data_IF_408983835858
#
_entry.id   IF_408983835858
#
_cell.length_a   1.000
_cell.length_b   1.000
_cell.length_c   1.000
_cell.angle_alpha   90.00
_cell.angle_beta   90.00
_cell.angle_gamma   90.00
#
_symmetry.space_group_name_H-M   'P 1'
#
loop_
_entity.id
_entity.type
_entity.pdbx_description
1 polymer ?
#
# COMPACT_ATOMS: atom_id res chain seq x y z
N UNK A 1 -35.50 73.17 45.71
CA UNK A 1 -36.70 74.19 45.32
C UNK A 1 -37.52 73.36 44.36
N UNK A 2 -39.18 73.06 44.80
CA UNK A 2 -40.27 73.04 43.55
C UNK A 2 -39.98 71.63 43.20
N UNK A 3 -40.89 70.89 43.16
CA UNK A 3 -42.27 70.57 42.26
C UNK A 3 -42.46 71.20 40.81
N UNK A 4 -43.28 71.17 39.79
CA UNK A 4 -43.91 69.99 40.55
C UNK A 4 -44.35 68.84 38.84
N UNK A 5 -45.42 68.83 38.29
CA UNK A 5 -47.26 68.77 38.70
C UNK A 5 -47.30 66.96 38.43
N UNK A 6 -48.83 67.26 38.68
CA UNK A 6 -49.49 65.76 38.95
C UNK A 6 -50.63 65.01 37.85
N UNK A 7 -51.09 63.86 37.09
CA UNK A 7 -51.92 63.22 36.92
C UNK A 7 -51.68 62.03 36.78
N UNK A 8 -52.60 60.84 37.13
CA UNK A 8 -53.55 60.34 38.33
C UNK A 8 -54.72 60.03 37.76
N UNK A 9 -54.98 58.69 38.26
CA UNK A 9 -56.50 57.95 38.36
C UNK A 9 -56.00 56.58 37.83
N UNK A 10 -55.97 55.30 38.46
CA UNK A 10 -57.00 54.79 39.28
C UNK A 10 -57.77 53.92 38.71
N UNK A 11 -58.46 52.48 39.38
CA UNK A 11 -57.55 51.47 40.29
C UNK A 11 -58.04 50.26 40.56
N UNK A 12 -57.27 49.68 41.21
CA UNK A 12 -58.04 48.23 41.78
C UNK A 12 -58.08 46.94 40.59
N UNK A 13 -58.48 45.64 40.92
CA UNK A 13 -58.26 45.00 42.13
C UNK A 13 -57.35 43.85 42.64
N UNK A 14 -57.62 43.85 43.87
CA UNK A 14 -56.82 42.98 44.56
C UNK A 14 -57.54 41.63 44.49
N UNK A 15 -56.42 39.94 44.57
CA UNK A 15 -57.20 38.62 45.04
C UNK A 15 -56.83 37.76 44.15
N UNK A 16 -56.55 36.61 44.37
CA UNK A 16 -56.22 35.76 46.07
C UNK A 16 -55.54 34.47 46.04
N UNK A 17 -54.54 34.23 46.93
CA UNK A 17 -53.98 32.54 46.62
C UNK A 17 -54.87 32.10 47.11
N UNK A 18 -54.99 30.72 46.35
CA UNK A 18 -54.77 29.25 47.70
C UNK A 18 -54.56 28.00 47.12
N UNK A 19 -53.77 27.20 47.12
CA UNK A 19 -54.27 25.98 47.22
C UNK A 19 -53.92 24.82 45.96
N UNK A 20 -53.10 24.08 45.68
CA UNK A 20 -52.89 22.68 45.82
C UNK A 20 -54.14 21.91 44.52
N UNK A 21 -53.79 20.98 43.74
CA UNK A 21 -54.27 19.60 43.84
C UNK A 21 -52.63 19.12 42.24
N UNK A 22 -51.89 17.90 42.88
CA UNK A 22 -51.21 17.07 42.24
C UNK A 22 -51.51 16.32 40.95
N UNK A 23 -52.20 16.22 40.19
CA UNK A 23 -52.32 15.49 39.43
C UNK A 23 -51.54 14.68 38.66
N UNK A 24 -51.11 13.32 38.35
CA UNK A 24 -50.30 12.21 38.04
C UNK A 24 -51.26 12.17 37.09
N UNK A 25 -51.02 12.64 35.60
CA UNK A 25 -51.18 12.50 34.34
C UNK A 25 -50.16 11.39 33.80
N UNK A 26 -50.89 10.02 34.12
CA UNK A 26 -49.59 8.79 33.15
C UNK A 26 -49.62 9.13 31.43
N UNK A 27 -48.08 9.87 31.24
CA UNK A 27 -48.18 9.55 29.59
C UNK A 27 -47.54 8.35 29.19
N UNK A 28 -48.89 8.11 27.86
CA UNK A 28 -48.47 6.98 27.18
C UNK A 28 -47.20 7.17 26.37
N UNK A 29 -46.36 5.81 27.00
CA UNK A 29 -45.35 5.96 25.74
C UNK A 29 -45.05 5.34 24.73
N UNK A 30 -44.88 6.49 23.74
CA UNK A 30 -45.25 6.19 22.40
C UNK A 30 -43.37 5.18 22.34
N UNK A 31 -43.74 4.53 21.10
CA UNK A 31 -42.91 3.53 21.46
C UNK A 31 -41.86 4.25 20.18
N UNK A 32 -40.45 4.06 20.85
CA UNK A 32 -39.14 4.72 20.01
C UNK A 32 -39.09 3.63 18.74
N UNK A 33 -39.57 4.21 17.86
CA UNK A 33 -39.01 3.31 16.47
C UNK A 33 -37.59 3.11 16.43
N UNK A 34 -37.11 1.62 16.25
CA UNK A 34 -35.62 1.34 16.34
C UNK A 34 -35.11 1.82 15.20
N UNK A 35 -33.99 2.49 15.48
CA UNK A 35 -33.12 2.98 14.54
C UNK A 35 -32.60 1.63 14.06
N UNK A 36 -32.62 1.36 12.61
CA UNK A 36 -31.51 0.19 11.70
C UNK A 36 -30.64 1.06 11.93
N UNK A 37 -29.73 -0.31 12.63
CA UNK A 37 -27.90 -0.21 13.02
C UNK A 37 -27.50 -0.26 11.52
N UNK A 38 -27.24 0.83 11.18
CA UNK A 38 -26.20 0.44 10.04
C UNK A 38 -25.43 -0.50 9.73
N UNK A 39 -25.84 -1.49 8.75
CA UNK A 39 -24.76 -2.54 8.45
C UNK A 39 -23.44 -2.40 7.94
N UNK A 40 -22.18 -2.18 8.71
CA UNK A 40 -21.22 -2.08 8.21
C UNK A 40 -20.93 -2.86 6.75
N UNK A 41 -20.63 -1.86 5.43
CA UNK A 41 -20.52 -2.62 4.23
C UNK A 41 -18.53 -3.61 4.58
N UNK A 42 -18.33 -3.98 5.22
CA UNK A 42 -17.24 -5.03 4.69
C UNK A 42 -17.63 -6.41 4.34
N UNK A 43 -17.36 -6.59 2.92
CA UNK A 43 -17.35 -7.83 2.05
C UNK A 43 -15.65 -8.46 2.22
N UNK A 44 -15.37 -8.37 3.29
CA UNK A 44 -13.95 -9.17 3.58
C UNK A 44 -14.44 -10.25 4.06
N UNK A 45 -14.12 -11.35 3.69
CA UNK A 45 -14.29 -12.58 4.00
C UNK A 45 -13.03 -12.83 4.87
N UNK A 46 -13.45 -12.77 6.25
CA UNK A 46 -12.46 -13.03 7.52
C UNK A 46 -11.76 -14.60 7.22
N UNK A 47 -10.50 -14.60 6.61
CA UNK A 47 -9.43 -16.10 7.12
C UNK A 47 -9.17 -16.22 8.50
N UNK A 48 -10.81 -16.25 9.47
CA UNK A 48 -10.10 -16.57 10.79
C UNK A 48 -9.84 -18.68 10.31
N UNK A 49 -8.89 -18.70 11.23
CA UNK A 49 -8.66 -19.96 12.05
C UNK A 49 -10.28 -20.28 12.23
N UNK A 50 -10.77 -21.79 11.93
CA UNK A 50 -11.68 -22.49 12.52
C UNK A 50 -11.82 -22.54 14.08
N UNK A 51 -10.87 -22.66 14.60
CA UNK A 51 -10.39 -22.83 15.73
C UNK A 51 -10.85 -21.61 16.56
N UNK A 52 -11.35 -21.58 17.48
CA UNK A 52 -12.03 -20.26 18.21
C UNK A 52 -10.41 -19.99 19.45
N UNK A 53 -9.58 -18.81 18.86
CA UNK A 53 -8.52 -18.34 19.82
C UNK A 53 -9.48 -17.78 20.84
N UNK A 54 -8.82 -18.94 21.85
CA UNK A 54 -9.18 -18.41 23.47
C UNK A 54 -8.26 -17.50 23.71
N UNK A 55 -8.72 -16.31 24.08
CA UNK A 55 -8.12 -14.98 24.65
C UNK A 55 -8.76 -14.38 26.29
N UNK A 56 -9.52 -15.29 26.64
CA UNK A 56 -10.43 -15.15 27.69
C UNK A 56 -9.13 -14.73 29.11
N UNK A 57 -8.03 -15.65 29.10
CA UNK A 57 -6.52 -15.69 30.33
C UNK A 57 -5.43 -14.41 29.14
N UNK A 58 -5.37 -13.67 28.62
CA UNK A 58 -4.69 -13.09 28.07
C UNK A 58 -5.44 -11.32 28.34
N UNK A 59 -4.59 -10.58 29.41
CA UNK A 59 -4.95 -9.70 29.58
C UNK A 59 -4.99 -8.36 28.47
N UNK A 60 -5.98 -7.87 28.40
CA UNK A 60 -5.84 -6.37 27.77
C UNK A 60 -4.99 -5.56 27.40
N UNK A 61 -3.65 -5.85 27.01
CA UNK A 61 -2.91 -4.87 26.48
C UNK A 61 -2.54 -3.93 25.67
N UNK A 62 -2.19 -2.65 25.82
CA UNK A 62 -1.93 -1.48 24.98
C UNK A 62 -1.29 -2.21 23.30
N UNK A 63 -2.01 -1.47 22.79
CA UNK A 63 -0.97 -2.02 20.77
C UNK A 63 0.22 -1.81 21.23
N UNK A 64 0.99 -0.43 21.94
CA UNK A 64 1.95 -0.25 21.96
C UNK A 64 2.73 -1.55 22.48
N UNK A 65 2.44 -2.32 23.47
CA UNK A 65 3.27 -3.43 23.95
C UNK A 65 3.40 -4.40 22.93
N UNK A 66 4.54 -4.76 22.73
CA UNK A 66 5.60 -5.38 21.40
C UNK A 66 6.21 -6.23 22.64
N UNK A 67 5.99 -7.66 21.63
CA UNK A 67 7.13 -8.53 22.31
C UNK A 67 8.34 -8.63 22.25
N UNK A 68 8.88 -9.64 23.08
CA UNK A 68 10.37 -9.65 22.73
C UNK A 68 11.32 -9.04 21.38
N UNK A 69 10.75 -9.99 20.64
CA UNK A 69 11.07 -10.21 19.55
C UNK A 69 10.86 -8.87 18.67
N UNK A 70 9.65 -8.47 18.92
CA UNK A 70 9.40 -7.18 18.49
C UNK A 70 10.23 -5.59 18.59
N UNK A 71 9.88 -5.73 19.93
CA UNK A 71 11.33 -5.23 20.77
C UNK A 71 12.65 -4.74 20.16
N UNK A 72 13.59 -6.47 20.14
CA UNK A 72 14.41 -6.61 19.64
C UNK A 72 14.77 -6.20 18.41
N UNK A 73 13.64 -6.37 17.59
CA UNK A 73 13.49 -5.74 16.09
C UNK A 73 13.26 -4.40 16.11
N UNK A 74 12.96 -3.62 16.62
CA UNK A 74 12.77 -1.83 17.29
C UNK A 74 14.36 -1.64 17.19
N UNK A 75 15.05 -2.09 18.64
CA UNK A 75 16.42 -1.64 19.08
C UNK A 75 17.42 -1.95 18.18
N UNK A 76 17.65 -3.10 17.16
CA UNK A 76 18.42 -3.31 16.44
C UNK A 76 18.80 -2.67 14.91
N UNK A 77 16.95 -2.42 14.37
CA UNK A 77 17.18 -1.49 13.20
C UNK A 77 17.38 -0.07 13.58
N UNK A 78 16.62 0.67 15.10
CA UNK A 78 17.18 1.59 14.82
C UNK A 78 18.29 2.11 14.88
N UNK A 79 19.07 1.17 15.79
CA UNK A 79 20.81 1.25 15.65
C UNK A 79 20.92 1.14 14.56
N UNK A 80 20.70 0.80 13.65
CA UNK A 80 21.48 0.49 12.18
C UNK A 80 20.90 1.69 11.64
N UNK A 81 19.63 2.29 11.56
CA UNK A 81 19.33 3.65 11.13
C UNK A 81 19.92 4.51 11.28
N UNK A 82 20.47 4.90 12.63
CA UNK A 82 21.57 6.13 13.13
C UNK A 82 23.03 5.58 13.47
N UNK A 83 23.23 4.71 13.14
CA UNK A 83 24.72 3.59 12.86
C UNK A 83 25.38 4.33 11.18
N UNK A 84 24.67 3.91 10.61
CA UNK A 84 24.79 3.21 8.72
C UNK A 84 23.90 4.24 8.43
N UNK A 85 22.79 4.34 8.20
CA UNK A 85 22.18 5.35 7.64
C UNK A 85 22.04 6.78 7.09
N UNK A 86 22.06 7.38 8.54
CA UNK A 86 21.88 8.41 9.05
C UNK A 86 23.38 9.21 8.43
N UNK A 87 24.34 9.06 8.33
CA UNK A 87 25.03 9.34 8.38
C UNK A 87 25.25 9.76 6.17
N UNK A 88 24.87 9.21 5.68
CA UNK A 88 24.51 8.90 4.33
C UNK A 88 23.27 9.36 3.89
N UNK A 89 22.41 9.68 4.13
CA UNK A 89 21.07 10.20 3.74
C UNK A 89 20.83 11.47 2.86
N UNK A 90 21.97 12.44 3.59
CA UNK A 90 21.82 13.59 3.00
C UNK A 90 22.72 13.55 1.35
N UNK A 91 23.45 12.24 1.28
CA UNK A 91 24.45 12.68 -0.01
C UNK A 91 23.28 11.63 -1.56
N UNK A 92 22.99 10.43 -0.28
CA UNK A 92 21.69 10.00 -1.04
C UNK A 92 20.95 10.71 -2.12
N UNK A 93 19.84 11.54 -1.23
CA UNK A 93 18.92 12.69 -1.32
C UNK A 93 19.68 13.52 -2.69
N UNK A 94 20.56 14.59 -2.16
CA UNK A 94 21.40 15.16 -3.10
C UNK A 94 21.94 14.77 -4.66
N UNK A 95 21.77 13.41 -4.56
CA UNK A 95 22.89 12.01 -5.59
C UNK A 95 21.40 11.53 -6.56
N UNK A 96 20.26 11.93 -6.07
CA UNK A 96 19.21 11.17 -6.15
C UNK A 96 19.49 9.06 -6.65
N UNK A 97 20.04 9.03 -5.66
CA UNK A 97 20.61 7.52 -6.22
C UNK A 97 20.88 6.87 -4.01
N UNK A 98 20.04 5.56 -4.35
CA UNK A 98 20.10 4.75 -2.88
C UNK A 98 21.91 4.02 -3.11
N UNK A 99 22.52 3.83 -2.35
CA UNK A 99 23.65 3.14 -1.79
C UNK A 99 23.36 1.58 -1.81
N UNK A 100 24.45 0.95 -2.79
CA UNK A 100 24.24 -0.35 -2.99
C UNK A 100 24.50 -0.96 -1.71
N UNK A 101 25.85 -0.95 -0.79
CA UNK A 101 25.93 -1.12 0.17
C UNK A 101 25.12 -0.68 1.39
N UNK A 102 24.01 0.24 1.44
CA UNK A 102 23.30 -0.51 2.31
C UNK A 102 21.84 -1.36 1.78
N UNK A 103 22.00 -1.30 0.54
CA UNK A 103 21.08 -2.23 -0.10
C UNK A 103 22.03 -4.03 0.31
N UNK A 104 22.55 -3.97 -0.25
CA UNK A 104 23.41 -5.30 0.50
C UNK A 104 23.47 -5.69 2.21
N UNK A 105 23.57 -4.77 3.19
CA UNK A 105 23.57 -4.96 4.48
C UNK A 105 22.02 -4.79 5.07
N UNK A 106 21.42 -4.51 4.50
CA UNK A 106 19.29 -4.71 4.32
C UNK A 106 19.49 -6.24 4.14
N UNK A 107 19.79 -6.62 3.28
CA UNK A 107 19.76 -8.39 3.11
C UNK A 107 20.53 -9.04 4.36
N UNK A 108 21.97 -8.78 4.81
CA UNK A 108 22.38 -9.19 5.78
C UNK A 108 22.08 -9.39 7.11
N UNK A 109 21.32 -8.58 7.88
CA UNK A 109 20.19 -7.76 8.97
C UNK A 109 19.11 -8.32 8.35
N UNK A 110 18.74 -9.38 7.57
CA UNK A 110 17.08 -10.15 7.50
C UNK A 110 15.77 -9.10 6.87
N UNK A 111 16.50 -7.74 7.04
CA UNK A 111 15.28 -6.97 6.48
C UNK A 111 14.59 -7.22 5.36
N UNK A 112 14.90 -7.35 4.20
CA UNK A 112 14.47 -7.91 2.81
C UNK A 112 13.86 -9.62 3.16
N UNK A 113 13.64 -9.73 4.04
CA UNK A 113 13.19 -11.16 4.03
C UNK A 113 12.08 -11.62 5.48
N UNK A 114 11.22 -10.29 6.30
CA UNK A 114 10.93 -10.30 7.30
C UNK A 114 10.22 -11.77 7.84
N UNK A 115 8.96 -11.49 6.68
CA UNK A 115 7.91 -12.86 6.51
C UNK A 115 8.19 -13.93 5.62
N UNK A 116 9.54 -14.14 5.46
CA UNK A 116 9.91 -14.96 4.54
C UNK A 116 10.26 -15.97 5.46
N UNK A 117 9.51 -17.60 5.45
CA UNK A 117 9.79 -18.66 6.10
C UNK A 117 11.12 -19.03 5.86
N UNK A 118 11.53 -19.79 7.34
CA UNK A 118 13.23 -19.86 7.59
C UNK A 118 13.33 -21.26 6.77
N UNK A 119 12.36 -21.57 6.01
CA UNK A 119 12.94 -22.97 5.11
C UNK A 119 13.15 -22.43 3.39
N UNK A 120 12.46 -21.27 3.65
CA UNK A 120 13.09 -20.59 2.52
C UNK A 120 14.53 -19.52 3.27
N UNK A 121 15.30 -18.89 3.82
CA UNK A 121 16.02 -18.24 4.42
C UNK A 121 15.69 -16.85 4.75
N UNK A 122 14.47 -16.89 5.08
CA UNK A 122 13.95 -15.70 5.44
C UNK A 122 13.89 -15.53 7.48
N UNK A 123 13.72 -14.23 8.02
CA UNK A 123 13.88 -14.35 9.10
C UNK A 123 12.46 -15.21 10.02
N UNK A 124 11.25 -15.27 8.93
CA UNK A 124 10.47 -16.35 9.80
C UNK A 124 9.28 -15.89 10.74
N UNK A 125 9.41 -13.71 10.89
CA UNK A 125 8.74 -12.84 11.89
C UNK A 125 7.23 -12.72 11.40
N UNK A 126 6.60 -12.28 12.56
CA UNK A 126 5.36 -11.88 11.93
C UNK A 126 5.65 -10.70 11.26
N UNK A 127 3.73 -10.20 10.59
CA UNK A 127 3.96 -8.74 10.03
C UNK A 127 4.25 -7.50 10.83
N UNK A 128 3.91 -7.63 12.27
CA UNK A 128 4.18 -6.59 13.05
C UNK A 128 5.78 -6.20 13.01
N UNK A 129 6.78 -6.86 13.22
CA UNK A 129 8.02 -6.74 13.10
C UNK A 129 8.53 -6.37 11.68
N UNK A 130 8.07 -7.09 10.53
CA UNK A 130 8.20 -5.86 9.59
C UNK A 130 7.55 -4.68 9.35
N UNK A 131 6.43 -4.20 9.99
CA UNK A 131 5.80 -2.70 10.02
C UNK A 131 6.71 -2.00 10.79
N UNK A 132 7.54 -2.69 12.17
CA UNK A 132 8.36 -1.93 13.34
C UNK A 132 10.15 -1.71 12.47
N UNK A 133 10.12 -3.00 11.43
CA UNK A 133 11.29 -2.47 11.16
C UNK A 133 11.22 -0.97 10.03
N UNK A 134 10.46 -1.18 9.09
CA UNK A 134 9.48 0.14 8.00
C UNK A 134 9.91 1.15 9.07
N UNK A 135 9.19 1.16 10.14
CA UNK A 135 9.08 2.36 11.46
C UNK A 135 9.74 3.18 11.80
N UNK A 136 10.95 1.96 12.18
CA UNK A 136 12.48 2.75 12.43
C UNK A 136 13.24 2.90 11.13
N UNK A 137 13.29 2.35 9.93
CA UNK A 137 14.08 3.11 8.73
C UNK A 137 13.21 4.30 8.69
N UNK A 138 12.30 4.39 8.52
CA UNK A 138 11.45 5.66 8.09
C UNK A 138 11.74 6.76 9.10
N UNK A 139 12.13 6.47 10.23
CA UNK A 139 12.64 7.66 11.64
C UNK A 139 13.95 8.24 10.78
N UNK A 140 14.63 7.29 10.06
CA UNK A 140 15.71 8.13 9.53
C UNK A 140 15.79 8.61 8.02
N UNK A 141 15.67 7.50 7.28
CA UNK A 141 15.50 7.86 5.65
C UNK A 141 14.15 6.87 5.39
N UNK A 142 12.94 7.89 4.68
CA UNK A 142 11.77 7.41 4.02
C UNK A 142 12.19 6.31 2.38
N UNK A 143 13.30 6.82 2.31
CA UNK A 143 13.52 6.08 0.78
C UNK A 143 13.98 4.92 1.23
N UNK A 144 14.98 4.46 2.10
CA UNK A 144 15.28 3.63 2.50
C UNK A 144 13.95 2.56 2.98
N UNK A 145 13.45 2.89 3.82
CA UNK A 145 11.99 2.28 4.26
C UNK A 145 11.17 2.02 3.27
N UNK A 146 10.79 3.05 2.29
CA UNK A 146 10.05 2.57 1.40
C UNK A 146 10.82 1.21 0.48
N UNK A 147 11.74 1.35 0.18
CA UNK A 147 12.66 0.19 -0.75
C UNK A 147 12.08 -1.19 0.19
N UNK A 148 12.31 -1.14 2.04
CA UNK A 148 12.20 -2.13 2.43
C UNK A 148 10.67 -3.14 2.52
N UNK A 149 9.40 -1.53 2.04
CA UNK A 149 7.96 -2.17 2.45
C UNK A 149 7.94 -2.68 1.40
N UNK A 150 7.76 -1.83 -0.03
CA UNK A 150 7.82 -2.97 -1.55
C UNK A 150 8.18 -3.85 -1.60
N UNK A 151 9.40 -4.63 -1.12
CA UNK A 151 9.66 -5.73 -0.97
C UNK A 151 9.12 -6.70 -0.18
N UNK A 152 8.68 -6.02 1.18
CA UNK A 152 8.59 -7.01 1.99
C UNK A 152 6.74 -7.42 1.56
N UNK A 153 6.06 -5.91 1.74
CA UNK A 153 4.25 -6.04 2.07
C UNK A 153 3.68 -6.40 0.63
N UNK A 154 4.53 -6.03 -0.23
CA UNK A 154 4.21 -6.07 -2.42
C UNK A 154 4.40 -7.68 -2.42
N UNK A 155 5.78 -7.36 -2.37
CA UNK A 155 6.59 -8.77 -3.77
C UNK A 155 6.21 -10.12 -2.55
N UNK A 156 7.16 -10.24 -1.78
CA UNK A 156 7.09 -10.99 -0.62
C UNK A 156 5.97 -11.78 -0.78
N UNK A 157 5.28 -11.00 0.16
CA UNK A 157 3.50 -11.36 0.63
C UNK A 157 3.23 -12.19 -1.10
N UNK A 158 3.05 -11.36 -1.80
CA UNK A 158 2.46 -11.86 -3.35
C UNK A 158 2.97 -13.05 -3.46
N UNK A 159 4.12 -13.64 -3.42
CA UNK A 159 5.18 -14.72 -3.76
C UNK A 159 4.39 -15.92 -2.56
N UNK A 160 4.17 -15.63 -1.24
CA UNK A 160 4.02 -16.36 -0.31
C UNK A 160 2.54 -16.66 0.05
N UNK A 161 1.37 -15.80 0.00
CA UNK A 161 0.42 -16.32 -0.92
C UNK A 161 -0.14 -16.48 -2.12
N UNK A 162 0.37 -16.13 -3.28
CA UNK A 162 -0.48 -16.60 -4.09
C UNK A 162 0.99 -17.21 -5.28
N UNK A 163 2.02 -17.11 -5.00
CA UNK A 163 2.99 -18.15 -5.67
C UNK A 163 2.80 -19.93 -5.53
N UNK A 164 3.17 -20.43 -6.60
CA UNK A 164 3.32 -22.11 -6.71
C UNK A 164 4.33 -22.22 -6.05
N UNK A 165 4.44 -23.91 -5.66
CA UNK A 165 5.57 -23.95 -4.67
C UNK A 165 7.18 -24.12 -5.29
N UNK A 166 6.49 -24.24 -6.70
CA UNK A 166 7.42 -24.27 -7.23
C UNK A 166 8.59 -22.67 -7.86
N UNK A 167 7.94 -21.61 -7.56
CA UNK A 167 7.59 -19.88 -7.60
C UNK A 167 8.23 -19.97 -6.30
N UNK A 168 7.81 -20.30 -4.93
CA UNK A 168 8.50 -19.92 -3.59
C UNK A 168 9.41 -20.90 -3.17
N UNK A 169 9.98 -21.90 -4.20
CA UNK A 169 11.12 -22.82 -3.74
C UNK A 169 12.47 -22.20 -5.25
N UNK A 170 12.34 -20.91 -5.71
CA UNK A 170 12.77 -20.84 -7.16
C UNK A 170 13.24 -19.37 -6.24
N UNK A 171 11.99 -17.93 -5.61
CA UNK A 171 12.23 -16.76 -5.65
C UNK A 171 12.50 -16.54 -4.47
N UNK A 172 11.71 -17.01 -3.01
CA UNK A 172 11.77 -16.84 -1.93
C UNK A 172 13.09 -16.74 -1.06
N UNK A 173 14.04 -17.62 -1.55
CA UNK A 173 15.66 -17.89 -1.53
C UNK A 173 16.29 -16.68 -1.84
N UNK A 174 16.03 -16.38 -2.70
CA UNK A 174 16.33 -14.62 -3.84
C UNK A 174 16.35 -13.62 -2.99
N UNK A 175 14.70 -13.73 -2.83
CA UNK A 175 14.29 -12.26 -2.34
C UNK A 175 14.75 -12.04 -0.43
N UNK A 176 15.20 -13.32 -0.43
CA UNK A 176 15.53 -13.30 1.08
C UNK A 176 17.10 -12.88 1.60
N UNK A 177 17.52 -12.78 0.32
CA UNK A 177 19.34 -12.73 0.39
C UNK A 177 19.96 -11.87 -0.76
N UNK A 178 19.73 -11.54 -1.90
CA UNK A 178 20.25 -10.78 -2.83
C UNK A 178 19.25 -10.08 -4.11
N UNK A 179 18.22 -10.31 -4.17
CA UNK A 179 17.30 -10.27 -5.28
C UNK A 179 16.39 -9.32 -4.71
N UNK A 180 16.91 -7.95 -4.84
CA UNK A 180 15.89 -6.67 -4.68
C UNK A 180 14.89 -6.80 -5.86
N UNK A 181 13.18 -6.43 -5.51
CA UNK A 181 11.89 -6.44 -6.06
C UNK A 181 11.19 -4.77 -6.43
N UNK A 182 10.55 -5.23 -7.50
CA UNK A 182 9.36 -4.02 -7.77
C UNK A 182 8.08 -4.91 -7.65
N UNK A 183 7.11 -4.30 -7.26
CA UNK A 183 5.82 -4.21 -7.45
C UNK A 183 5.44 -3.46 -8.84
N UNK A 184 5.05 -3.51 -10.46
CA UNK A 184 4.59 -2.71 -11.66
C UNK A 184 3.46 -2.66 -12.21
N UNK A 185 2.68 -1.94 -11.21
CA UNK A 185 1.11 -1.71 -11.39
C UNK A 185 0.77 -0.78 -12.02
N UNK A 186 1.37 0.47 -12.09
CA UNK A 186 0.93 1.69 -12.61
C UNK A 186 1.08 1.59 -13.61
N UNK A 187 0.73 3.10 -14.65
CA UNK A 187 1.15 3.49 -15.55
C UNK A 187 0.41 5.18 -16.00
N UNK A 188 1.25 5.61 -16.95
CA UNK A 188 0.46 7.00 -17.45
C UNK A 188 -0.65 7.00 -16.90
N UNK A 189 -1.46 6.28 -17.96
CA UNK A 189 -2.90 6.50 -18.13
C UNK A 189 -3.77 6.15 -17.27
N UNK A 190 -2.97 4.66 -15.94
CA UNK A 190 -3.47 4.16 -14.90
C UNK A 190 -3.00 4.57 -13.50
N UNK A 191 -3.37 5.26 -12.67
CA UNK A 191 -3.12 5.38 -11.41
C UNK A 191 -4.12 5.45 -10.24
N UNK A 192 -5.08 6.30 -10.07
CA UNK A 192 -6.01 5.63 -9.00
C UNK A 192 -6.67 4.52 -9.48
N UNK A 193 -7.15 4.83 -10.73
CA UNK A 193 -7.91 3.87 -11.38
C UNK A 193 -6.78 2.60 -11.92
N UNK A 194 -6.25 1.98 -10.78
CA UNK A 194 -5.38 0.73 -11.40
C UNK A 194 -5.77 -0.40 -12.20
N UNK A 195 -7.18 -0.36 -12.24
CA UNK A 195 -7.85 -1.49 -13.56
C UNK A 195 -7.81 -1.21 -14.75
N UNK A 196 -8.15 0.10 -15.01
CA UNK A 196 -8.02 0.80 -16.34
C UNK A 196 -6.61 0.93 -17.51
N UNK A 197 -5.61 -0.02 -16.72
CA UNK A 197 -4.34 -0.70 -17.76
C UNK A 197 -4.40 -1.02 -18.77
N UNK A 198 -3.01 -0.33 -19.65
CA UNK A 198 -3.27 -0.37 -21.29
C UNK A 198 -1.85 -1.18 -21.74
N UNK A 199 -1.31 -1.82 -20.30
CA UNK A 199 -0.52 -2.70 -20.62
C UNK A 199 -0.97 -3.76 -21.27
N UNK A 200 -0.63 -4.68 -22.26
CA UNK A 200 -1.48 -5.98 -22.99
C UNK A 200 -0.14 -7.21 -22.65
N UNK A 201 -0.87 -8.43 -22.43
CA UNK A 201 -0.48 -9.55 -22.25
C UNK A 201 -0.79 -10.27 -23.59
N UNK A 202 0.29 -10.94 -24.35
CA UNK A 202 -0.34 -11.62 -25.45
C UNK A 202 -0.05 -13.25 -25.40
N UNK A 203 -0.56 -14.25 -25.55
CA UNK A 203 0.18 -15.73 -25.46
C UNK A 203 0.40 -15.85 -26.97
N UNK A 204 1.51 -16.66 -26.66
CA UNK A 204 2.26 -16.85 -27.76
C UNK A 204 3.02 -18.72 -27.60
N UNK A 205 3.30 -18.93 -28.99
CA UNK A 205 3.92 -20.77 -28.57
C UNK A 205 4.72 -21.10 -27.44
N UNK A 206 5.72 -19.89 -26.99
CA UNK A 206 6.91 -20.21 -26.07
C UNK A 206 6.70 -19.23 -24.81
N UNK A 207 5.30 -18.78 -24.44
CA UNK A 207 4.67 -18.12 -23.48
C UNK A 207 4.20 -17.06 -23.66
N UNK A 208 4.08 -15.99 -22.78
CA UNK A 208 3.66 -13.89 -23.51
C UNK A 208 4.78 -13.31 -23.30
N UNK A 209 4.35 -12.49 -24.53
CA UNK A 209 4.80 -11.26 -24.97
C UNK A 209 4.18 -9.72 -23.94
N UNK A 210 4.46 -9.37 -23.18
CA UNK A 210 4.04 -7.76 -22.64
C UNK A 210 4.17 -6.83 -23.38
N UNK A 211 3.51 -6.03 -23.39
CA UNK A 211 3.42 -4.76 -24.77
C UNK A 211 2.92 -3.68 -23.67
N UNK A 212 3.55 -2.95 -23.34
CA UNK A 212 2.93 -1.62 -22.50
C UNK A 212 4.21 -0.38 -22.01
N UNK A 213 3.65 0.37 -20.66
CA UNK A 213 4.46 0.81 -20.15
C UNK A 213 3.97 1.12 -18.65
N UNK A 214 5.28 0.92 -17.84
CA UNK A 214 4.85 1.24 -16.52
C UNK A 214 5.43 2.39 -15.85
N UNK A 215 5.18 3.08 -14.75
CA UNK A 215 5.61 4.20 -14.13
C UNK A 215 5.18 4.11 -13.02
N UNK A 216 6.00 5.02 -12.54
CA UNK A 216 6.00 5.05 -10.55
C UNK A 216 6.71 3.99 -9.80
N UNK A 217 7.67 3.13 -10.91
CA UNK A 217 7.92 1.84 -10.10
C UNK A 217 9.17 1.87 -8.93
N UNK A 218 9.05 1.75 -7.72
CA UNK A 218 9.76 1.94 -6.42
C UNK A 218 10.91 0.95 -6.81
N UNK A 219 12.24 0.75 -6.46
CA UNK A 219 13.45 -0.22 -6.41
C UNK A 219 13.28 -0.65 -7.82
N UNK A 220 13.43 0.07 -8.97
CA UNK A 220 13.17 -0.45 -10.37
C UNK A 220 14.48 -0.05 -11.14
N UNK A 221 15.50 0.65 -10.53
CA UNK A 221 17.21 0.60 -10.95
C UNK A 221 17.74 -0.58 -10.27
N UNK A 222 17.52 -1.46 -9.27
CA UNK A 222 18.48 -1.84 -8.17
C UNK A 222 17.67 -3.13 -8.24
N UNK A 223 16.25 -3.71 -9.03
CA UNK A 223 15.42 -4.44 -8.71
C UNK A 223 16.20 -5.69 -9.63
N UNK A 224 15.91 -6.90 -9.98
CA UNK A 224 16.56 -7.73 -10.66
C UNK A 224 14.98 -8.50 -10.74
N UNK A 225 13.79 -8.47 -9.93
CA UNK A 225 12.74 -9.35 -9.64
C UNK A 225 11.40 -8.22 -10.30
N UNK A 226 10.70 -8.46 -11.26
CA UNK A 226 9.33 -7.44 -11.31
C UNK A 226 7.80 -8.14 -11.27
N UNK A 227 6.76 -7.77 -10.45
CA UNK A 227 5.92 -8.43 -10.37
C UNK A 227 5.00 -7.69 -11.45
N UNK A 228 4.94 -7.88 -12.84
CA UNK A 228 4.62 -7.10 -14.03
C UNK A 228 2.55 -7.44 -14.24
N UNK A 229 1.66 -6.36 -13.84
CA UNK A 229 0.38 -6.95 -14.45
C UNK A 229 0.37 -6.26 -15.47
N UNK A 230 -0.10 -7.19 -15.97
CA UNK A 230 -0.60 -6.73 -18.16
C UNK A 230 -2.18 -7.53 -17.78
N UNK A 231 -2.75 -7.00 -18.60
CA UNK A 231 -4.32 -7.54 -18.92
C UNK A 231 -4.16 -8.40 -20.44
N UNK A 232 -4.75 -9.77 -20.71
CA UNK A 232 -4.51 -10.95 -21.05
C UNK A 232 -5.90 -10.84 -22.18
N UNK A 233 -6.85 -10.15 -21.43
CA UNK A 233 -8.02 -9.85 -22.42
C UNK A 233 -8.97 -8.92 -21.56
N UNK A 234 -8.81 -7.90 -22.19
CA UNK A 234 -9.54 -6.51 -21.82
C UNK A 234 -10.74 -6.63 -22.68
N UNK A 235 -11.43 -7.41 -22.99
CA UNK A 235 -12.88 -7.54 -22.90
C UNK A 235 -13.57 -8.10 -21.82
N UNK A 236 -12.39 -8.37 -21.08
CA UNK A 236 -12.81 -8.80 -19.72
C UNK A 236 -12.82 -7.66 -18.61
N UNK A 237 -12.41 -6.60 -18.81
CA UNK A 237 -11.86 -5.52 -18.65
C UNK A 237 -11.00 -5.81 -16.99
N UNK A 238 -10.85 -5.76 -15.64
CA UNK A 238 -9.81 -5.73 -14.66
C UNK A 238 -10.03 -7.71 -14.73
N UNK A 239 -10.54 -8.49 -15.10
CA UNK A 239 -10.77 -9.81 -15.29
C UNK A 239 -9.82 -10.47 -16.04
N UNK A 240 -9.66 -9.76 -17.09
CA UNK A 240 -8.25 -10.26 -17.78
C UNK A 240 -6.39 -9.83 -16.96
N UNK A 241 -6.53 -8.73 -16.31
CA UNK A 241 -5.28 -8.68 -15.52
C UNK A 241 -4.54 -9.82 -15.15
N UNK A 242 -3.61 -10.23 -15.27
CA UNK A 242 -2.56 -11.08 -15.12
C UNK A 242 -1.28 -10.79 -13.81
N UNK A 243 -0.98 -10.97 -12.82
CA UNK A 243 0.19 -11.13 -12.34
C UNK A 243 1.30 -11.81 -13.34
N UNK A 244 2.68 -11.27 -13.80
CA UNK A 244 3.40 -11.88 -14.26
C UNK A 244 5.10 -11.59 -13.42
N UNK A 245 5.80 -12.52 -13.72
CA UNK A 245 7.20 -12.90 -12.81
C UNK A 245 8.29 -12.37 -14.12
N UNK A 246 8.83 -11.10 -13.87
CA UNK A 246 9.77 -10.96 -15.02
C UNK A 246 10.89 -10.59 -14.34
N UNK A 247 11.94 -11.36 -15.03
CA UNK A 247 13.36 -10.92 -14.65
C UNK A 247 14.19 -9.99 -15.91
N UNK A 248 15.36 -9.58 -14.97
CA UNK A 248 15.82 -7.88 -15.38
C UNK A 248 16.77 -8.47 -16.82
N UNK A 249 17.29 -8.29 -17.69
CA UNK A 249 17.28 -8.04 -18.67
C UNK A 249 16.58 -9.13 -20.06
N UNK A 250 15.19 -9.90 -19.59
CA UNK A 250 14.98 -10.64 -20.01
C UNK A 250 14.73 -9.82 -21.69
N UNK A 251 14.94 -10.18 -23.22
CA UNK A 251 14.82 -9.58 -24.19
C UNK A 251 14.08 -8.71 -24.62
N UNK A 252 13.51 -7.64 -24.97
CA UNK A 252 12.88 -6.91 -25.52
C UNK A 252 13.07 -6.97 -27.32
N UNK A 253 11.75 -7.29 -27.15
CA UNK A 253 11.69 -6.99 -29.27
C UNK A 253 11.05 -5.80 -29.50
N UNK A 254 12.16 -5.52 -30.76
CA UNK A 254 11.91 -4.35 -31.54
C UNK A 254 10.74 -3.52 -31.26
N UNK A 255 10.16 -2.92 -31.09
CA UNK A 255 8.87 -2.32 -31.48
C UNK A 255 9.18 -1.42 -32.80
N UNK A 256 7.66 -1.75 -33.56
CA UNK A 256 7.65 -1.17 -34.76
C UNK A 256 7.79 0.14 -34.82
N UNK A 257 8.61 0.94 -35.63
CA UNK A 257 8.66 2.20 -35.52
C UNK A 257 7.69 3.25 -34.91
N UNK A 258 8.29 4.12 -33.73
CA UNK A 258 7.97 5.26 -33.38
C UNK A 258 8.54 6.76 -34.42
N UNK A 259 7.61 6.71 -35.83
CA UNK A 259 7.59 7.37 -36.76
C UNK A 259 8.77 8.90 -35.70
N UNK A 260 9.93 9.06 -36.20
CA UNK A 260 10.50 10.40 -36.32
C UNK A 260 9.93 11.47 -37.12
N UNK A 261 8.86 12.27 -36.51
CA UNK A 261 8.49 13.38 -36.80
C UNK A 261 9.80 14.32 -37.19
N UNK A 262 10.12 14.80 -38.38
CA UNK A 262 11.00 15.70 -38.76
C UNK A 262 10.59 17.10 -38.56
N UNK A 263 11.38 17.65 -36.82
CA UNK A 263 10.70 19.45 -37.14
C UNK A 263 11.66 20.32 -36.74
N UNK A 264 12.07 21.76 -37.35
CA UNK A 264 13.03 21.88 -36.71
C UNK A 264 13.50 22.58 -35.59
N UNK A 265 14.76 23.11 -35.27
CA UNK A 265 15.30 23.50 -33.76
C UNK A 265 15.19 24.92 -33.82
N UNK A 266 14.85 25.26 -32.40
CA UNK A 266 15.30 26.67 -31.66
C UNK A 266 14.82 26.63 -30.29
N UNK A 267 16.14 26.70 -29.50
CA UNK A 267 16.28 26.82 -28.07
C UNK A 267 15.73 28.53 -27.59
N UNK A 268 14.67 28.50 -26.69
CA UNK A 268 14.24 29.68 -25.63
C UNK A 268 12.90 29.29 -25.14
N UNK A 269 12.69 29.83 -24.09
CA UNK A 269 13.25 29.81 -22.83
C UNK A 269 12.85 29.53 -21.23
N UNK A 270 13.37 29.84 -19.87
CA UNK A 270 12.57 29.19 -18.78
C UNK A 270 11.98 30.26 -18.05
N UNK A 271 10.83 29.27 -17.42
CA UNK A 271 9.98 30.00 -16.35
C UNK A 271 9.96 29.52 -15.18
N UNK A 272 10.16 29.97 -14.30
CA UNK A 272 9.45 29.10 -12.55
C UNK A 272 8.33 28.62 -12.58
N UNK A 273 7.78 27.99 -10.90
CA UNK A 273 8.73 27.33 -10.45
C UNK A 273 7.42 27.03 -9.76
N UNK A 274 7.09 25.32 -8.89
CA UNK A 274 7.06 25.04 -7.63
C UNK A 274 7.77 24.06 -7.38
N UNK A 275 8.35 23.44 -5.99
CA UNK A 275 8.94 22.32 -5.54
C UNK A 275 8.07 21.32 -4.73
N UNK A 276 8.26 20.03 -5.43
CA UNK A 276 8.16 18.75 -4.80
C UNK A 276 9.30 17.98 -5.77
N UNK A 277 9.35 16.74 -4.64
CA UNK A 277 10.50 16.13 -5.26
C UNK A 277 10.86 15.43 -7.12
N UNK A 278 11.45 16.13 -7.54
CA UNK A 278 11.36 15.57 -9.10
C UNK A 278 12.24 14.50 -9.34
N UNK A 279 12.03 12.83 -8.55
CA UNK A 279 12.49 12.02 -9.26
C UNK A 279 12.70 11.95 -10.73
N UNK A 280 13.98 11.19 -11.15
CA UNK A 280 14.50 11.62 -12.55
C UNK A 280 13.87 11.46 -13.75
N UNK A 281 13.58 12.33 -14.51
CA UNK A 281 12.38 11.93 -15.50
C UNK A 281 13.03 11.14 -16.75
N UNK A 282 13.74 10.17 -16.44
CA UNK A 282 14.48 8.79 -17.58
C UNK A 282 14.68 7.62 -16.42
N UNK A 283 13.90 6.22 -16.50
CA UNK A 283 13.44 5.42 -18.18
C UNK A 283 12.19 4.58 -18.16
N UNK A 284 11.56 4.85 -19.02
CA UNK A 284 10.42 3.71 -19.15
C UNK A 284 11.20 2.14 -19.85
N UNK A 285 11.62 1.23 -19.09
CA UNK A 285 11.64 0.09 -19.63
C UNK A 285 10.77 -0.97 -19.35
N UNK A 286 9.38 -1.27 -19.75
CA UNK A 286 8.79 -2.64 -19.81
C UNK A 286 8.24 -2.92 -21.37
N UNK A 287 8.83 -3.58 -22.29
CA UNK A 287 8.78 -4.29 -23.72
C UNK A 287 9.56 -5.64 -23.53
N UNK A 288 8.84 -6.40 -22.77
CA UNK A 288 9.83 -7.75 -22.48
C UNK A 288 8.02 -9.09 -22.73
N UNK A 289 8.47 -10.12 -23.63
CA UNK A 289 9.49 -10.40 -24.32
C UNK A 289 8.98 -10.88 -25.77
N UNK A 290 9.71 -11.81 -26.47
CA UNK A 290 9.99 -13.15 -27.02
C UNK A 290 11.30 -13.96 -26.45
N UNK A 291 10.91 -15.10 -26.07
CA UNK A 291 11.92 -15.78 -25.26
C UNK A 291 11.46 -16.56 -24.54
N UNK A 292 12.10 -17.96 -24.31
CA UNK A 292 11.85 -18.97 -23.78
C UNK A 292 12.21 -19.13 -22.38
N UNK A 293 11.62 -18.56 -21.00
CA UNK A 293 11.28 -19.43 -20.24
C UNK A 293 9.94 -19.80 -19.86
N UNK A 294 9.55 -20.93 -19.18
CA UNK A 294 8.39 -21.77 -19.64
C UNK A 294 7.62 -20.57 -18.19
N UNK A 295 6.78 -20.32 -18.43
CA UNK A 295 5.58 -18.90 -17.64
C UNK A 295 5.02 -20.07 -16.87
N UNK A 296 5.36 -20.15 -15.52
CA UNK A 296 4.85 -20.22 -14.18
C UNK A 296 3.23 -19.39 -14.08
N UNK A 297 2.62 -18.74 -15.14
CA UNK A 297 1.45 -17.64 -15.08
C UNK A 297 0.90 -18.53 -13.84
N UNK A 298 0.79 -17.32 -12.87
CA UNK A 298 -0.22 -17.75 -11.75
C UNK A 298 -1.72 -17.66 -12.31
N UNK A 299 -2.30 -18.33 -12.76
CA UNK A 299 -3.68 -18.19 -14.09
C UNK A 299 -4.81 -18.08 -12.12
N UNK A 300 -4.78 -17.78 -11.54
CA UNK A 300 -5.45 -17.60 -10.18
C UNK A 300 -6.69 -16.59 -10.49
N UNK A 301 -7.63 -17.17 -11.78
CA UNK A 301 -9.03 -16.08 -11.92
C UNK A 301 -8.75 -15.14 -10.39
N UNK A 302 -8.67 -13.70 -11.20
CA UNK A 302 -9.33 -13.06 -9.76
C UNK A 302 -10.96 -13.01 -9.48
N UNK A 303 -10.50 -13.61 -7.65
CA UNK A 303 -11.92 -14.27 -7.43
C UNK A 303 -13.23 -13.34 -7.31
N UNK A 304 -14.30 -14.20 -8.73
CA UNK A 304 -15.49 -13.17 -8.73
C UNK A 304 -16.41 -12.95 -7.85
N UNK A 305 -16.15 -12.41 -6.92
CA UNK A 305 -16.96 -11.76 -5.58
C UNK A 305 -18.64 -11.90 -6.50
N UNK A 306 -19.27 -12.35 -6.69
CA UNK A 306 -20.46 -11.68 -7.29
C UNK A 306 -21.66 -12.80 -6.31
N UNK A 307 -22.56 -12.81 -5.61
CA UNK A 307 -23.24 -13.44 -4.58
C UNK A 307 -24.49 -14.31 -5.51
N UNK A 308 -24.71 -15.75 -4.68
CA UNK A 308 -25.68 -15.86 -5.70
C UNK A 308 -26.64 -15.83 -5.63
N UNK A 309 -27.73 -15.48 -6.37
CA UNK A 309 -29.33 -15.25 -6.60
C UNK A 309 -30.08 -15.97 -5.37
#
# INVERSE_FOLDING_TARGET
MSSTFTRALRPALRGSRILSQTALRQGLARPMRRANLARPISTTTALRSDSPIDISEIPPTPISHLSEVENAMAESVSKFANDVILPKVRDMDEAESMDPAIVEQLFEQGLMGVEIPEEYGGAGMNFTAAIIGIEELARVDPSVSVLVDVHNTLCNTAILKWGSEALKRKWLPKLATNTVASFCLSEPVSGSDAFALATKATETADGFTISGSKMWITNSIESDFFIVFANLDHSKGYRGITAFIVEKGTPASPSPRRRRSSASGRPAPASSTSTTSRSPRRTCWASAATGTSTPSACSTRAASASPPR
#
